data_IF_158538703714
#
_entry.id   IF_158538703714
#
_cell.length_a   1.000
_cell.length_b   1.000
_cell.length_c   1.000
_cell.angle_alpha   90.00
_cell.angle_beta   90.00
_cell.angle_gamma   90.00
#
_symmetry.space_group_name_H-M   'P 1'
#
loop_
_entity.id
_entity.type
_entity.pdbx_description
1 polymer ?
#
# COMPACT_ATOMS: atom_id res chain seq x y z
N UNK A 1 -11.78 21.90 19.77
CA UNK A 1 -12.72 22.56 18.99
C UNK A 1 -14.23 23.21 20.13
N UNK A 2 -14.15 23.56 20.66
CA UNK A 2 -15.79 23.64 21.47
C UNK A 2 -17.12 23.64 20.75
N UNK A 3 -17.83 22.35 21.13
CA UNK A 3 -19.28 22.26 20.15
C UNK A 3 -18.70 20.73 19.20
N UNK A 4 -17.54 20.30 18.61
CA UNK A 4 -17.15 19.21 18.09
C UNK A 4 -16.77 18.43 18.48
N UNK A 5 -15.27 18.70 19.36
CA UNK A 5 -14.83 17.98 20.36
C UNK A 5 -13.57 18.08 20.95
N UNK A 6 -13.61 17.27 22.48
CA UNK A 6 -12.64 17.85 23.02
C UNK A 6 -11.47 17.05 22.82
N UNK A 7 -11.16 16.47 21.58
CA UNK A 7 -9.98 15.05 22.10
C UNK A 7 -9.23 15.68 20.99
N UNK A 8 -8.02 16.04 21.51
CA UNK A 8 -6.29 16.64 19.86
C UNK A 8 -6.52 15.74 19.49
N UNK A 9 -6.96 14.39 18.99
CA UNK A 9 -6.52 12.88 18.40
C UNK A 9 -7.46 13.48 16.75
N UNK A 10 -8.63 13.49 17.56
CA UNK A 10 -9.70 13.72 16.68
C UNK A 10 -9.21 15.01 15.53
N UNK A 11 -8.69 15.73 16.17
CA UNK A 11 -8.57 16.84 15.32
C UNK A 11 -6.81 17.00 14.59
N UNK A 12 -6.33 16.31 14.91
CA UNK A 12 -4.89 15.62 14.45
C UNK A 12 -5.41 14.64 13.51
N UNK A 13 -6.42 13.88 13.63
CA UNK A 13 -6.70 13.03 12.68
C UNK A 13 -7.41 13.55 11.28
N UNK A 14 -8.43 13.93 11.37
CA UNK A 14 -9.08 15.42 10.78
C UNK A 14 -8.24 15.85 9.54
N UNK A 15 -7.28 16.47 10.50
CA UNK A 15 -6.38 17.16 9.43
C UNK A 15 -5.51 16.00 8.13
N UNK A 16 -5.58 14.87 8.83
CA UNK A 16 -4.62 14.08 8.67
C UNK A 16 -5.63 12.96 7.28
N UNK A 17 -6.51 12.99 7.42
CA UNK A 17 -7.37 12.29 6.81
C UNK A 17 -8.66 13.30 5.95
N UNK A 18 -8.81 14.16 5.94
CA UNK A 18 -9.17 15.72 5.24
C UNK A 18 -8.65 15.97 4.28
N UNK A 19 -7.29 16.45 4.80
CA UNK A 19 -5.93 17.21 3.88
C UNK A 19 -4.89 16.35 3.94
N UNK A 20 -4.96 15.61 3.72
CA UNK A 20 -3.90 14.69 3.63
C UNK A 20 -2.33 15.01 4.47
N UNK A 21 -2.29 15.69 5.27
CA UNK A 21 -0.77 16.21 6.18
C UNK A 21 -0.55 15.17 6.90
N UNK A 22 0.60 15.15 7.11
CA UNK A 22 1.39 13.63 7.31
C UNK A 22 1.54 13.86 8.96
N UNK A 23 1.12 14.84 9.26
CA UNK A 23 1.00 15.16 11.22
C UNK A 23 0.20 16.20 11.00
N UNK A 24 -1.06 15.59 12.27
CA UNK A 24 -2.00 16.66 12.87
C UNK A 24 -1.13 17.86 13.59
N UNK A 25 -2.06 18.93 13.63
CA UNK A 25 -1.32 20.41 14.38
C UNK A 25 -0.38 20.25 15.90
N UNK A 26 -1.69 19.38 16.54
CA UNK A 26 -0.97 18.86 18.02
C UNK A 26 0.12 18.10 18.16
N UNK A 27 0.05 17.57 17.21
CA UNK A 27 1.38 16.42 17.17
C UNK A 27 2.77 17.53 16.17
N UNK A 28 2.33 17.81 15.37
CA UNK A 28 3.18 19.17 15.58
C UNK A 28 4.14 20.00 16.17
N UNK A 29 2.87 20.31 17.08
CA UNK A 29 3.46 21.10 18.30
C UNK A 29 4.25 20.30 19.73
N UNK A 30 3.71 18.83 19.77
CA UNK A 30 4.58 18.17 20.59
C UNK A 30 5.98 17.66 20.29
N UNK A 31 6.37 17.78 18.67
CA UNK A 31 7.34 17.64 18.36
C UNK A 31 8.54 19.07 18.36
N UNK A 32 7.73 20.36 18.04
CA UNK A 32 8.38 21.69 18.06
C UNK A 32 8.84 21.75 19.65
N UNK A 33 7.92 21.48 21.02
CA UNK A 33 7.64 21.64 22.17
C UNK A 33 6.86 23.20 22.20
N UNK A 34 5.92 22.80 23.35
CA UNK A 34 5.00 23.89 23.52
C UNK A 34 5.40 25.34 24.09
N UNK A 35 6.29 24.92 24.98
CA UNK A 35 7.59 25.88 24.91
C UNK A 35 8.15 27.43 24.67
N UNK A 36 8.64 26.27 23.42
CA UNK A 36 9.49 26.98 22.65
C UNK A 36 8.59 27.13 21.26
N UNK A 37 7.62 27.10 21.08
CA UNK A 37 6.30 28.01 20.35
C UNK A 37 6.09 29.21 20.80
N UNK A 38 5.53 28.92 21.80
CA UNK A 38 5.04 30.71 22.57
C UNK A 38 6.65 31.27 22.90
N UNK A 39 7.45 31.02 22.90
CA UNK A 39 8.96 31.55 23.04
C UNK A 39 8.91 32.26 22.21
N UNK A 40 8.90 31.92 20.98
CA UNK A 40 8.92 32.45 19.28
C UNK A 40 8.00 33.61 19.13
N UNK A 41 6.93 33.55 19.43
CA UNK A 41 5.41 33.91 19.15
C UNK A 41 5.39 34.41 20.46
N UNK A 42 5.82 35.56 20.65
CA UNK A 42 5.54 36.08 22.13
C UNK A 42 4.00 37.04 21.98
N UNK A 43 3.99 37.27 20.88
CA UNK A 43 2.36 38.48 20.37
C UNK A 43 1.44 37.92 20.07
N UNK A 44 1.23 36.43 20.74
CA UNK A 44 0.40 35.51 20.21
C UNK A 44 -1.01 35.80 21.43
N UNK A 45 -1.99 36.64 21.39
CA UNK A 45 -2.96 36.51 22.28
C UNK A 45 -3.93 35.12 21.64
N UNK A 46 -3.47 34.22 22.43
CA UNK A 46 -3.90 32.69 22.41
C UNK A 46 -4.68 32.77 23.59
N UNK A 47 -4.38 31.19 23.06
CA UNK A 47 -5.56 30.37 23.57
C UNK A 47 -5.63 30.06 24.54
N UNK A 48 -6.08 30.37 26.13
CA UNK A 48 -5.45 30.31 27.47
C UNK A 48 -5.15 28.99 27.94
N UNK A 49 -6.04 27.84 27.01
CA UNK A 49 -5.24 26.17 27.17
C UNK A 49 -4.37 26.28 26.78
N UNK A 50 -3.60 26.72 25.58
CA UNK A 50 -2.37 26.27 25.29
C UNK A 50 -1.36 27.17 26.43
N UNK A 51 -1.94 28.68 27.05
CA UNK A 51 -0.66 29.17 27.62
C UNK A 51 -0.70 28.13 28.87
N UNK A 52 -1.70 27.97 29.96
CA UNK A 52 -1.60 26.50 30.82
C UNK A 52 -0.93 25.77 30.68
N UNK A 53 -0.44 25.00 29.35
CA UNK A 53 0.04 23.90 28.92
C UNK A 53 1.54 24.17 29.09
N UNK A 54 1.87 25.31 28.56
CA UNK A 54 3.25 25.95 28.71
C UNK A 54 3.76 25.88 30.19
N UNK A 55 2.96 26.84 31.03
CA UNK A 55 2.80 26.73 32.10
C UNK A 55 2.90 25.62 32.99
N UNK A 56 2.42 24.68 32.70
CA UNK A 56 2.38 23.26 33.38
C UNK A 56 3.47 22.58 32.88
N UNK A 57 4.32 22.92 31.91
CA UNK A 57 5.54 22.04 31.26
C UNK A 57 4.98 20.59 30.56
N UNK A 58 3.63 20.72 30.41
CA UNK A 58 3.43 19.23 29.93
C UNK A 58 2.99 19.60 28.37
N UNK A 59 4.13 18.68 27.54
CA UNK A 59 4.10 18.63 26.41
C UNK A 59 4.02 17.43 25.61
N UNK A 60 2.97 16.57 26.19
CA UNK A 60 2.66 15.55 25.65
C UNK A 60 0.64 15.77 25.50
N UNK A 61 0.34 16.02 24.63
CA UNK A 61 -1.13 16.02 24.48
C UNK A 61 -1.75 14.94 24.15
N UNK A 62 -0.84 13.84 23.91
CA UNK A 62 -1.48 12.37 23.44
C UNK A 62 -1.28 11.40 24.59
N UNK A 63 -0.63 11.90 25.43
CA UNK A 63 -0.38 11.06 26.59
C UNK A 63 -1.41 11.13 27.76
N UNK A 64 -2.56 12.23 27.50
CA UNK A 64 -3.30 12.73 28.46
C UNK A 64 -4.40 11.85 28.38
N UNK A 65 -4.79 11.04 27.29
CA UNK A 65 -6.61 10.85 26.93
C UNK A 65 -6.01 9.94 25.84
N UNK A 66 -5.85 8.23 26.01
CA UNK A 66 -6.14 7.13 24.91
C UNK A 66 -7.84 6.79 25.14
N UNK A 67 -8.48 7.65 24.43
CA UNK A 67 -9.89 7.02 24.18
C UNK A 67 -10.27 6.53 23.22
N UNK A 68 -9.62 5.89 22.07
CA UNK A 68 -9.78 5.29 20.64
C UNK A 68 -9.48 3.70 20.97
N UNK A 69 -10.29 2.84 20.23
CA UNK A 69 -9.18 1.78 20.11
C UNK A 69 -7.51 1.54 19.38
N UNK A 70 -6.73 1.56 20.44
CA UNK A 70 -5.52 1.79 19.58
C UNK A 70 -5.68 0.68 18.35
N UNK A 71 -5.47 1.40 17.26
CA UNK A 71 -5.56 1.22 16.01
C UNK A 71 -4.14 0.59 15.62
N UNK A 72 -4.28 -0.79 15.44
CA UNK A 72 -2.69 -1.45 15.36
C UNK A 72 -1.86 -0.79 13.95
N UNK A 73 -1.53 0.01 13.48
CA UNK A 73 -0.63 0.37 12.43
C UNK A 73 0.47 -0.33 12.16
N UNK A 74 1.07 -0.14 11.02
CA UNK A 74 2.16 -1.20 10.19
C UNK A 74 3.53 -0.41 11.08
N UNK A 75 3.24 0.81 11.30
CA UNK A 75 4.55 2.02 12.28
C UNK A 75 4.59 1.50 13.85
N UNK A 76 3.39 1.08 14.31
CA UNK A 76 3.28 0.60 16.09
C UNK A 76 3.74 -0.81 15.70
N UNK A 77 3.65 -1.73 14.76
CA UNK A 77 4.19 -3.41 14.77
C UNK A 77 5.51 -3.40 14.64
N UNK A 78 5.92 -2.31 13.37
CA UNK A 78 7.47 -2.34 13.00
C UNK A 78 8.43 -2.15 14.32
N UNK A 79 7.65 -1.15 15.68
CA UNK A 79 8.30 -1.28 17.13
C UNK A 79 8.32 -2.33 17.87
N UNK A 80 7.55 -2.90 17.35
CA UNK A 80 7.35 -4.04 18.77
C UNK A 80 7.57 -5.64 17.67
N UNK A 81 8.16 -5.69 16.69
CA UNK A 81 8.55 -6.53 15.97
C UNK A 81 9.77 -7.06 16.52
N UNK A 82 9.53 -8.64 16.33
CA UNK A 82 10.80 -9.18 17.53
C UNK A 82 11.85 -9.65 16.75
N UNK A 83 11.41 -10.09 15.15
CA UNK A 83 12.50 -10.47 14.27
C UNK A 83 11.96 -9.54 12.97
N UNK A 84 13.04 -8.96 12.76
CA UNK A 84 13.22 -8.32 10.71
C UNK A 84 14.33 -8.82 10.01
N UNK A 85 13.61 -9.66 9.17
CA UNK A 85 14.49 -10.11 8.48
C UNK A 85 14.25 -9.10 6.78
N UNK A 86 14.68 -9.12 5.50
CA UNK A 86 14.66 -8.73 4.53
C UNK A 86 16.05 -8.70 3.63
N UNK A 87 16.17 -7.69 3.03
CA UNK A 87 16.77 -6.94 2.15
C UNK A 87 17.28 -5.91 1.82
N UNK A 88 17.78 -5.11 0.46
CA UNK A 88 17.81 -3.68 0.46
C UNK A 88 16.42 -3.25 -0.26
N UNK A 89 15.62 -4.09 -0.77
CA UNK A 89 14.61 -3.93 -1.50
C UNK A 89 13.34 -3.99 -0.87
N UNK A 90 13.20 -4.78 0.33
CA UNK A 90 12.24 -5.10 1.28
C UNK A 90 12.61 -5.40 2.46
N UNK A 91 11.84 -5.35 3.64
CA UNK A 91 11.78 -5.82 4.88
C UNK A 91 10.78 -6.86 5.14
N UNK A 92 11.11 -7.99 5.63
CA UNK A 92 9.59 -9.06 6.38
C UNK A 92 9.96 -8.89 7.78
N UNK A 93 8.84 -8.49 8.38
CA UNK A 93 8.69 -8.38 9.76
C UNK A 93 8.03 -9.72 10.55
N UNK A 94 8.57 -10.70 11.34
CA UNK A 94 8.01 -11.92 11.45
C UNK A 94 7.29 -11.68 12.88
N UNK A 95 6.08 -12.74 12.93
CA UNK A 95 5.11 -12.60 14.22
C UNK A 95 4.85 -14.00 14.33
N UNK A 96 4.17 -14.33 14.96
CA UNK A 96 3.99 -16.08 15.83
C UNK A 96 3.33 -16.71 14.52
N UNK A 97 1.96 -15.80 14.13
CA UNK A 97 0.93 -16.18 13.04
C UNK A 97 0.67 -16.02 11.91
N UNK A 98 1.63 -15.07 11.48
CA UNK A 98 1.89 -14.27 10.14
C UNK A 98 3.44 -13.63 10.01
N UNK A 99 3.35 -12.99 8.77
CA UNK A 99 4.20 -12.24 8.00
C UNK A 99 4.21 -10.77 7.44
N UNK A 100 4.60 -9.99 7.59
CA UNK A 100 4.13 -8.43 6.76
C UNK A 100 5.59 -8.81 6.05
N UNK A 101 5.40 -7.85 4.57
CA UNK A 101 6.64 -7.66 3.73
C UNK A 101 5.77 -5.84 3.24
N UNK A 102 7.04 -4.87 3.61
CA UNK A 102 7.03 -3.94 3.54
C UNK A 102 8.36 -3.58 2.41
N UNK A 103 8.10 -3.08 1.00
CA UNK A 103 8.35 -2.67 0.24
C UNK A 103 9.33 -1.46 0.76
N UNK A 104 10.84 -1.10 0.30
CA UNK A 104 11.43 -0.14 1.01
C UNK A 104 12.28 0.49 0.23
N UNK A 105 12.38 0.28 -1.66
CA UNK A 105 13.07 0.38 -2.59
C UNK A 105 11.89 2.48 -3.37
N UNK A 106 12.65 3.16 -3.82
CA UNK A 106 11.98 4.37 -4.14
C UNK A 106 10.82 4.01 -5.10
N UNK A 107 9.56 4.47 -4.92
CA UNK A 107 8.21 4.57 -5.02
C UNK A 107 8.09 3.12 -5.06
N UNK A 108 8.46 2.61 -4.12
CA UNK A 108 8.70 0.22 -4.21
C UNK A 108 8.52 0.00 -5.74
N UNK A 109 9.08 0.36 -6.17
CA UNK A 109 9.47 -0.42 -7.30
C UNK A 109 10.35 -1.95 -7.54
N UNK A 110 9.79 -3.06 -7.80
CA UNK A 110 10.07 -4.29 -7.57
C UNK A 110 11.06 -4.49 -8.47
N UNK A 111 12.04 -5.35 -7.75
CA UNK A 111 13.24 -6.03 -8.60
C UNK A 111 13.50 -7.79 -7.95
N UNK A 112 14.12 -7.99 -8.04
CA UNK A 112 14.58 -9.56 -7.54
C UNK A 112 14.63 -9.62 -6.10
N UNK A 113 15.06 -8.99 -5.49
CA UNK A 113 15.32 -8.79 -4.07
C UNK A 113 14.12 -8.45 -3.43
N UNK A 114 12.86 -7.81 -3.83
CA UNK A 114 11.49 -7.53 -3.77
C UNK A 114 10.55 -9.21 -3.81
N UNK A 115 11.33 -9.46 -4.69
CA UNK A 115 10.26 -10.96 -5.35
C UNK A 115 11.06 -11.93 -4.35
N UNK A 116 12.06 -12.01 -4.15
CA UNK A 116 12.81 -12.48 -2.81
C UNK A 116 12.31 -12.79 -1.59
N UNK A 117 12.17 -11.53 -1.43
CA UNK A 117 11.41 -11.38 0.19
C UNK A 117 10.21 -11.77 0.11
N UNK A 118 9.23 -11.99 -0.96
CA UNK A 118 8.02 -12.30 -0.94
C UNK A 118 7.70 -13.49 -0.97
N UNK A 119 8.97 -14.37 -1.62
CA UNK A 119 8.81 -15.71 -1.78
C UNK A 119 8.95 -16.24 -0.26
N UNK A 120 10.00 -15.56 0.56
CA UNK A 120 10.32 -16.05 1.72
C UNK A 120 9.73 -16.18 2.71
N UNK A 121 8.36 -14.91 2.52
CA UNK A 121 7.72 -14.67 3.73
C UNK A 121 6.30 -15.34 3.49
N UNK A 122 6.30 -16.19 2.64
CA UNK A 122 4.95 -17.18 2.51
C UNK A 122 5.27 -18.57 3.53
N UNK A 123 5.99 -18.82 3.85
CA UNK A 123 6.05 -19.71 5.28
C UNK A 123 4.98 -19.12 6.47
N UNK A 124 4.64 -18.51 5.95
CA UNK A 124 3.19 -18.56 7.17
C UNK A 124 2.42 -17.37 6.33
N UNK A 125 1.25 -16.94 6.64
CA UNK A 125 0.18 -16.28 6.11
C UNK A 125 0.80 -14.62 6.34
N UNK A 126 0.63 -14.17 4.79
CA UNK A 126 1.55 -12.88 4.93
C UNK A 126 0.46 -11.70 4.37
N UNK A 127 0.66 -10.92 4.83
CA UNK A 127 0.53 -9.56 4.92
C UNK A 127 1.14 -8.77 4.00
N UNK A 128 0.95 -8.03 2.71
CA UNK A 128 1.85 -6.96 1.59
C UNK A 128 1.59 -5.67 2.05
N UNK A 129 1.81 -5.26 2.86
CA UNK A 129 1.83 -3.59 2.76
C UNK A 129 2.53 -2.56 3.31
N UNK A 130 2.27 -1.24 3.05
CA UNK A 130 3.67 -0.41 2.86
C UNK A 130 3.27 1.12 3.85
N UNK A 131 4.13 1.36 4.97
CA UNK A 131 3.61 2.68 5.45
C UNK A 131 4.14 4.07 4.60
N UNK A 132 5.21 3.84 3.01
CA UNK A 132 4.79 4.73 2.33
C UNK A 132 3.71 5.08 1.16
N UNK A 133 3.47 6.14 0.74
CA UNK A 133 1.53 6.59 0.24
C UNK A 133 2.06 5.55 -0.84
N UNK A 134 2.92 4.99 -1.18
CA UNK A 134 2.29 4.24 -2.61
C UNK A 134 2.65 2.31 -2.47
N UNK A 135 1.60 1.85 -3.15
CA UNK A 135 1.65 0.34 -2.67
C UNK A 135 2.87 -0.44 -3.68
N UNK A 136 3.12 -0.05 -5.07
CA UNK A 136 4.10 -0.41 -5.93
C UNK A 136 4.12 0.52 -7.42
N UNK A 137 4.99 1.25 -7.76
CA UNK A 137 4.66 2.05 -8.72
C UNK A 137 5.11 1.05 -10.18
N UNK A 138 5.17 -0.61 -9.94
CA UNK A 138 5.50 -1.02 -10.68
C UNK A 138 6.85 -1.92 -10.85
N UNK A 139 7.45 -2.67 -11.67
CA UNK A 139 8.94 -3.12 -12.14
C UNK A 139 9.69 -1.96 -12.08
N UNK A 140 11.27 -1.79 -11.39
CA UNK A 140 11.95 -1.43 -11.64
C UNK A 140 13.10 -1.11 -12.98
N UNK A 141 11.96 -0.44 -13.89
CA UNK A 141 12.28 -0.40 -15.29
C UNK A 141 13.92 0.00 -15.95
N UNK A 142 14.95 0.63 -14.71
CA UNK A 142 15.83 1.36 -14.64
C UNK A 142 17.05 0.34 -14.99
N UNK A 143 17.11 -1.25 -14.24
CA UNK A 143 17.33 -2.40 -14.09
C UNK A 143 17.38 -3.12 -15.24
N UNK A 144 15.81 -3.25 -15.81
CA UNK A 144 15.52 -3.72 -17.14
C UNK A 144 15.92 -3.27 -18.77
N UNK A 145 16.19 -1.94 -18.48
CA UNK A 145 16.77 -1.25 -19.82
C UNK A 145 18.37 -0.97 -19.87
N UNK A 146 19.23 -1.36 -18.39
CA UNK A 146 20.54 -1.82 -18.55
C UNK A 146 20.89 -3.07 -19.70
N UNK A 147 20.21 -3.95 -19.37
CA UNK A 147 20.05 -5.41 -19.43
C UNK A 147 19.80 -4.77 -21.30
N UNK A 148 18.84 -4.44 -21.57
CA UNK A 148 18.56 -3.88 -23.01
C UNK A 148 19.82 -3.27 -23.73
N UNK A 149 20.05 -2.51 -22.80
CA UNK A 149 21.17 -1.19 -23.69
C UNK A 149 22.53 -2.23 -24.04
N UNK A 150 22.41 -3.56 -23.25
CA UNK A 150 23.70 -3.94 -23.80
C UNK A 150 23.42 -5.48 -24.37
N UNK A 151 22.28 -5.44 -25.01
CA UNK A 151 21.96 -6.93 -25.42
C UNK A 151 21.83 -8.13 -25.00
N UNK A 152 21.98 -7.96 -23.73
CA UNK A 152 21.29 -9.18 -22.59
C UNK A 152 19.97 -9.14 -22.44
N UNK A 153 19.48 -9.92 -23.59
CA UNK A 153 17.97 -10.60 -23.24
C UNK A 153 18.17 -11.48 -22.31
N UNK A 154 19.13 -11.93 -21.86
CA UNK A 154 18.82 -13.66 -21.33
C UNK A 154 18.98 -13.51 -19.88
N UNK A 155 19.47 -12.39 -19.57
CA UNK A 155 19.23 -11.27 -17.97
C UNK A 155 17.67 -10.92 -17.66
N UNK A 156 17.04 -10.49 -18.82
CA UNK A 156 15.69 -9.91 -19.12
C UNK A 156 14.53 -11.31 -18.90
N UNK A 157 15.09 -11.96 -19.86
CA UNK A 157 14.10 -13.02 -19.46
C UNK A 157 14.47 -13.92 -18.29
N UNK A 158 15.58 -14.04 -17.54
CA UNK A 158 15.63 -14.65 -16.24
C UNK A 158 14.86 -14.15 -15.67
N UNK A 159 14.64 -12.75 -15.30
CA UNK A 159 14.32 -11.52 -14.61
C UNK A 159 12.59 -11.89 -14.67
N UNK A 160 12.31 -11.87 -15.70
CA UNK A 160 11.28 -12.07 -16.09
C UNK A 160 10.29 -13.42 -15.58
N UNK A 161 11.24 -14.26 -15.84
CA UNK A 161 10.70 -15.76 -15.24
C UNK A 161 10.36 -15.81 -13.82
N UNK A 162 11.53 -15.02 -13.12
CA UNK A 162 11.69 -15.68 -11.70
C UNK A 162 10.48 -14.80 -11.14
N UNK A 163 9.92 -13.16 -11.43
CA UNK A 163 8.71 -12.63 -11.23
C UNK A 163 7.65 -13.65 -11.49
N UNK A 164 7.68 -14.30 -12.38
CA UNK A 164 6.05 -14.74 -12.67
C UNK A 164 6.18 -16.14 -11.99
N UNK A 165 7.25 -16.74 -11.48
CA UNK A 165 7.42 -17.90 -10.83
C UNK A 165 6.81 -17.53 -9.48
N UNK A 166 7.57 -15.94 -9.14
CA UNK A 166 6.97 -15.36 -7.52
C UNK A 166 5.39 -14.97 -7.10
N UNK A 167 5.12 -14.56 -8.36
CA UNK A 167 3.59 -14.64 -8.84
C UNK A 167 2.84 -15.79 -8.80
N UNK A 168 3.46 -17.01 -9.16
CA UNK A 168 2.60 -18.28 -9.51
C UNK A 168 2.99 -18.70 -7.56
N UNK A 169 4.25 -18.39 -6.96
CA UNK A 169 4.06 -19.43 -5.99
C UNK A 169 3.55 -18.10 -5.02
N UNK A 170 2.40 -16.79 -5.04
CA UNK A 170 1.76 -16.30 -3.94
C UNK A 170 0.57 -16.63 -4.40
N UNK A 171 -0.02 -16.69 -5.42
CA UNK A 171 -1.21 -17.56 -5.97
C UNK A 171 -1.22 -18.72 -5.43
N UNK A 172 -0.45 -19.65 -5.29
CA UNK A 172 -0.81 -21.16 -4.70
C UNK A 172 0.05 -21.26 -3.90
N UNK A 173 0.67 -20.07 -2.79
CA UNK A 173 0.62 -20.48 -1.43
C UNK A 173 0.19 -21.42 -0.86
N UNK A 174 0.84 -21.96 0.39
CA UNK A 174 -0.12 -23.45 1.46
C UNK A 174 -0.82 -22.37 2.60
N UNK A 175 -0.36 -20.77 2.76
CA UNK A 175 -0.99 -19.96 3.75
C UNK A 175 -1.72 -19.17 2.53
N UNK A 176 -2.49 -18.23 3.59
CA UNK A 176 -3.04 -16.82 3.04
C UNK A 176 -2.31 -16.24 2.81
N UNK A 177 -2.43 -15.23 1.78
CA UNK A 177 -1.84 -13.80 0.93
C UNK A 177 -3.04 -12.78 1.11
N UNK A 178 -2.59 -11.87 1.69
CA UNK A 178 -3.41 -10.64 1.61
C UNK A 178 -2.71 -9.42 1.29
N UNK A 179 -3.29 -8.59 0.24
CA UNK A 179 -2.36 -7.25 -0.11
C UNK A 179 -3.43 -6.23 0.23
N UNK A 180 -2.58 -5.11 1.21
CA UNK A 180 -3.31 -4.13 1.55
C UNK A 180 -2.57 -2.69 0.62
N UNK A 181 -3.06 -2.71 -0.53
CA UNK A 181 -2.65 -1.26 -1.00
C UNK A 181 -3.04 -0.14 -1.31
N UNK A 182 -2.46 0.89 -1.00
CA UNK A 182 -2.79 2.45 -1.00
C UNK A 182 -2.19 2.75 -2.29
N UNK A 183 -2.62 4.03 -2.53
CA UNK A 183 -1.64 5.33 -3.35
C UNK A 183 -1.67 4.06 -5.01
N UNK A 184 -0.57 4.45 -5.56
CA UNK A 184 -0.03 3.90 -6.53
C UNK A 184 0.16 2.12 -6.46
N UNK A 185 -0.53 1.08 -7.18
CA UNK A 185 -0.55 -0.21 -7.30
C UNK A 185 -0.69 -0.29 -9.24
N UNK A 186 0.71 -0.65 -9.66
CA UNK A 186 0.55 -0.60 -11.45
C UNK A 186 1.96 -1.34 -11.57
N UNK A 187 1.21 -1.66 -13.11
CA UNK A 187 1.76 -2.68 -13.57
C UNK A 187 2.43 -3.60 -12.29
N UNK A 188 3.80 -4.30 -12.58
CA UNK A 188 4.17 -5.20 -11.27
C UNK A 188 3.82 -5.13 -9.49
N UNK A 189 3.36 -4.17 -9.61
CA UNK A 189 2.68 -4.02 -8.40
C UNK A 189 1.20 -4.31 -8.27
N UNK A 190 0.56 -4.02 -9.38
CA UNK A 190 -0.62 -4.77 -9.66
C UNK A 190 -0.97 -5.95 -9.79
N UNK A 191 0.22 -6.80 -10.90
CA UNK A 191 0.67 -8.05 -10.64
C UNK A 191 0.82 -9.50 -9.24
N UNK A 192 1.76 -8.62 -8.42
CA UNK A 192 1.65 -9.10 -7.16
C UNK A 192 0.28 -8.98 -6.78
N UNK A 193 -0.75 -7.88 -6.67
CA UNK A 193 -1.66 -7.75 -5.89
C UNK A 193 -2.56 -8.93 -6.16
N UNK A 194 -2.83 -9.15 -7.31
CA UNK A 194 -3.91 -9.70 -8.11
C UNK A 194 -3.64 -11.61 -7.88
N UNK A 195 -2.19 -11.38 -6.83
CA UNK A 195 -1.77 -13.09 -6.65
C UNK A 195 -2.49 -13.31 -5.19
N UNK A 196 -2.63 -11.85 -4.71
CA UNK A 196 -3.37 -12.52 -3.11
C UNK A 196 -4.63 -13.23 -3.22
N UNK A 197 -4.61 -13.62 -2.15
CA UNK A 197 -6.15 -14.68 -1.75
C UNK A 197 -7.50 -13.48 -1.47
N UNK A 198 -7.08 -12.33 -0.70
CA UNK A 198 -7.61 -11.11 -0.62
C UNK A 198 -7.06 -9.68 -0.55
N UNK A 199 -8.18 -8.68 -0.93
CA UNK A 199 -7.19 -7.50 -0.99
C UNK A 199 -8.02 -6.57 0.00
N UNK A 200 -7.43 -6.10 0.92
CA UNK A 200 -7.75 -4.68 1.48
C UNK A 200 -7.63 -3.56 1.02
N UNK A 201 -8.27 -2.68 0.44
CA UNK A 201 -7.67 -1.66 -0.49
C UNK A 201 -8.40 -0.55 -0.17
N UNK A 202 -7.12 0.45 0.43
CA UNK A 202 -7.79 2.23 0.33
C UNK A 202 -8.61 2.45 -0.89
N UNK A 203 -9.30 3.64 0.05
CA UNK A 203 -10.42 4.42 -0.95
C UNK A 203 -9.23 5.12 -1.87
N UNK A 204 -7.85 5.97 -1.46
CA UNK A 204 -7.32 6.29 -2.38
C UNK A 204 -6.14 5.37 -2.91
N UNK A 205 -6.75 4.58 -4.36
CA UNK A 205 -6.04 3.88 -4.91
C UNK A 205 -5.69 4.05 -6.50
N UNK A 206 -4.89 3.93 -7.05
CA UNK A 206 -4.62 4.41 -8.59
C UNK A 206 -3.75 2.71 -8.97
N UNK A 207 -4.81 1.96 -9.83
CA UNK A 207 -4.49 0.42 -10.09
C UNK A 207 -4.57 0.37 -11.12
N UNK A 208 -4.08 -0.09 -11.93
CA UNK A 208 -4.01 -1.10 -13.31
C UNK A 208 -2.42 -1.34 -13.68
N UNK A 209 -2.80 -1.89 -15.23
CA UNK A 209 -1.67 -2.69 -15.84
C UNK A 209 -1.39 -1.09 -17.18
N UNK A 210 -0.24 -0.36 -16.60
CA UNK A 210 -0.43 0.53 -17.53
C UNK A 210 1.44 0.22 -18.32
N UNK A 211 1.90 -0.84 -18.94
CA UNK A 211 2.92 -1.46 -19.02
C UNK A 211 3.08 -0.64 -20.85
N UNK A 212 1.84 -0.76 -21.51
CA UNK A 212 1.91 -0.72 -22.81
C UNK A 212 2.03 1.16 -22.93
N UNK A 213 1.48 1.45 -22.06
CA UNK A 213 1.92 3.22 -22.13
C UNK A 213 3.38 2.85 -22.41
N UNK A 214 4.08 2.83 -22.23
CA UNK A 214 5.75 2.77 -22.03
C UNK A 214 6.46 1.97 -23.09
N UNK A 215 5.45 1.14 -24.07
CA UNK A 215 5.73 0.43 -24.67
C UNK A 215 6.40 -1.45 -24.80
N UNK A 216 5.64 -1.70 -23.39
CA UNK A 216 5.85 -3.23 -22.75
C UNK A 216 4.51 -3.73 -23.01
N UNK A 217 4.54 -5.02 -22.69
CA UNK A 217 3.52 -5.83 -21.89
C UNK A 217 3.28 -6.34 -20.68
N UNK A 218 2.34 -6.25 -19.95
CA UNK A 218 2.47 -6.97 -18.12
C UNK A 218 2.54 -8.88 -18.94
N UNK A 219 4.17 -8.91 -17.78
CA UNK A 219 4.51 -9.94 -17.99
C UNK A 219 4.69 -10.72 -16.54
N UNK A 220 4.19 -10.52 -15.49
CA UNK A 220 4.53 -10.82 -14.10
C UNK A 220 2.87 -12.11 -13.86
N UNK A 221 2.06 -11.95 -15.26
CA UNK A 221 0.73 -12.65 -14.97
C UNK A 221 -0.66 -12.12 -14.96
N UNK A 222 -0.38 -10.51 -15.13
CA UNK A 222 -1.54 -9.45 -15.17
C UNK A 222 -2.41 -10.18 -15.95
N UNK A 223 -1.75 -10.26 -17.47
CA UNK A 223 -2.67 -10.22 -18.47
C UNK A 223 -3.34 -11.65 -18.23
N UNK A 224 -3.07 -12.83 -17.87
CA UNK A 224 -3.40 -14.01 -17.83
C UNK A 224 -4.74 -14.00 -16.58
N UNK A 225 -4.31 -13.45 -15.32
CA UNK A 225 -5.22 -13.03 -14.28
C UNK A 225 -6.75 -12.02 -14.60
N UNK A 226 -6.16 -11.41 -15.78
CA UNK A 226 -7.66 -10.24 -16.14
C UNK A 226 -8.48 -11.54 -16.82
N UNK A 227 -7.65 -12.21 -18.02
CA UNK A 227 -8.35 -12.89 -19.00
C UNK A 227 -9.37 -14.12 -18.19
N UNK A 228 -8.72 -14.60 -16.81
CA UNK A 228 -9.73 -15.42 -16.11
C UNK A 228 -10.49 -14.85 -15.45
N UNK A 229 -10.29 -13.75 -14.90
CA UNK A 229 -11.74 -12.67 -14.41
C UNK A 229 -12.62 -12.38 -15.01
N UNK A 230 -12.53 -12.35 -16.08
CA UNK A 230 -13.33 -11.84 -17.26
C UNK A 230 -13.69 -13.09 -18.22
N UNK A 231 -13.54 -14.45 -18.39
CA UNK A 231 -13.87 -15.71 -18.49
C UNK A 231 -14.72 -15.92 -18.06
N UNK A 232 -14.92 -15.55 -16.25
CA UNK A 232 -15.71 -15.59 -15.23
C UNK A 232 -17.08 -15.14 -14.88
N UNK A 233 -17.67 -14.82 -16.13
CA UNK A 233 -18.38 -13.71 -16.34
C UNK A 233 -19.39 -14.55 -17.45
N UNK A 234 -21.01 -14.34 -17.51
CA UNK A 234 -22.25 -14.32 -18.03
C UNK A 234 -22.00 -14.05 -19.85
N UNK A 235 -21.86 -12.89 -20.17
CA UNK A 235 -21.26 -12.39 -21.05
C UNK A 235 -20.21 -13.20 -21.99
N UNK A 236 -19.19 -13.72 -21.20
CA UNK A 236 -17.92 -14.47 -21.49
C UNK A 236 -18.78 -15.64 -21.68
N UNK A 237 -19.71 -16.32 -21.54
CA UNK A 237 -20.37 -17.94 -21.62
C UNK A 237 -20.96 -17.82 -22.88
N UNK A 238 -21.39 -16.79 -23.06
CA UNK A 238 -22.38 -16.57 -24.52
C UNK A 238 -21.55 -16.21 -25.58
N UNK A 239 -20.32 -15.45 -25.13
CA UNK A 239 -19.45 -14.71 -26.41
C UNK A 239 -18.13 -15.53 -26.25
N UNK A 240 -17.03 -15.97 -26.89
CA UNK A 240 -15.96 -16.20 -26.52
C UNK A 240 -14.77 -15.32 -26.88
N UNK A 241 -15.48 -14.39 -27.65
CA UNK A 241 -14.39 -13.33 -27.62
C UNK A 241 -14.76 -12.04 -26.69
N UNK A 242 -15.61 -12.30 -25.97
CA UNK A 242 -15.81 -10.98 -24.95
C UNK A 242 -14.98 -10.45 -23.82
N UNK A 243 -13.95 -11.98 -23.44
CA UNK A 243 -12.83 -11.51 -22.16
C UNK A 243 -11.65 -11.77 -22.73
N UNK A 244 -11.49 -11.84 -23.94
CA UNK A 244 -10.22 -11.37 -24.89
C UNK A 244 -10.68 -9.70 -24.67
N UNK A 245 -11.33 -9.26 -25.85
CA UNK A 245 -11.38 -7.99 -26.08
C UNK A 245 -11.82 -7.20 -25.10
N UNK A 246 -12.15 -7.05 -23.65
CA UNK A 246 -12.44 -6.43 -22.46
C UNK A 246 -10.93 -6.28 -22.36
N UNK A 247 -10.16 -7.28 -22.13
CA UNK A 247 -8.93 -7.09 -21.42
C UNK A 247 -7.86 -6.92 -22.54
N UNK A 248 -8.15 -6.62 -23.78
CA UNK A 248 -7.09 -6.12 -24.59
C UNK A 248 -7.56 -4.73 -24.20
N UNK A 249 -8.80 -3.95 -24.55
CA UNK A 249 -9.23 -2.86 -24.39
C UNK A 249 -8.99 -2.17 -23.08
N UNK A 250 -8.57 -3.14 -22.02
CA UNK A 250 -8.15 -2.45 -20.37
C UNK A 250 -6.52 -2.23 -20.58
N UNK A 251 -5.90 -3.50 -20.92
CA UNK A 251 -4.42 -3.45 -20.59
C UNK A 251 -4.24 -3.04 -21.90
N UNK A 252 -4.69 -2.74 -23.15
CA UNK A 252 -3.82 -2.56 -24.51
C UNK A 252 -4.03 -0.69 -24.13
N UNK A 253 -5.18 -0.47 -23.58
CA UNK A 253 -5.20 1.54 -23.25
C UNK A 253 -4.67 1.75 -22.40
N UNK A 254 -3.53 1.03 -21.54
CA UNK A 254 -2.96 1.18 -20.20
C UNK A 254 -4.44 1.68 -19.47
N UNK A 255 -5.63 1.15 -19.21
CA UNK A 255 -6.93 1.99 -18.41
C UNK A 255 -6.27 1.98 -16.81
N UNK A 256 -6.68 3.02 -15.87
CA UNK A 256 -6.09 2.76 -14.25
C UNK A 256 -8.12 3.19 -13.92
N UNK A 257 -7.88 2.60 -12.57
CA UNK A 257 -8.73 3.19 -11.92
C UNK A 257 -8.60 3.99 -10.90
N UNK A 258 -9.30 4.86 -10.84
CA UNK A 258 -8.83 5.76 -9.33
C UNK A 258 -9.60 6.04 -7.82
N UNK A 259 -9.90 4.75 -7.72
CA UNK A 259 -10.46 4.23 -6.23
C UNK A 259 -11.21 2.64 -6.48
N UNK A 260 -11.44 1.90 -5.64
CA UNK A 260 -11.78 0.66 -5.52
C UNK A 260 -13.17 0.32 -6.53
N UNK A 261 -13.91 1.55 -6.77
CA UNK A 261 -15.51 1.38 -7.07
C UNK A 261 -15.36 1.73 -8.27
N UNK A 262 -14.32 2.33 -8.72
CA UNK A 262 -14.00 1.97 -10.49
C UNK A 262 -13.22 0.60 -10.63
N UNK A 263 -12.42 0.48 -9.47
CA UNK A 263 -11.57 -1.33 -10.13
C UNK A 263 -12.42 -2.09 -10.13
N UNK A 264 -13.89 -2.31 -9.68
CA UNK A 264 -14.73 -3.42 -9.36
C UNK A 264 -15.28 -3.68 -10.70
N UNK A 265 -15.51 -2.63 -11.47
CA UNK A 265 -16.33 -3.07 -12.70
C UNK A 265 -14.78 -3.70 -13.59
N UNK A 266 -14.30 -3.22 -14.04
CA UNK A 266 -13.03 -3.61 -14.16
C UNK A 266 -12.37 -4.47 -14.15
N UNK A 267 -12.88 -5.86 -13.21
CA UNK A 267 -12.55 -6.16 -12.29
C UNK A 267 -11.02 -6.47 -11.91
N UNK A 268 -10.03 -5.13 -11.61
CA UNK A 268 -9.18 -4.73 -10.82
C UNK A 268 -9.42 -5.66 -9.26
N UNK A 269 -10.29 -5.14 -8.68
CA UNK A 269 -10.65 -5.80 -7.77
C UNK A 269 -12.22 -6.94 -8.02
N UNK A 270 -12.12 -7.95 -6.43
CA UNK A 270 -12.95 -8.81 -6.56
C UNK A 270 -14.41 -8.44 -6.07
N UNK A 271 -15.54 -8.40 -6.04
CA UNK A 271 -16.60 -8.17 -4.66
C UNK A 271 -16.64 -8.11 -3.89
N UNK A 272 -15.53 -9.86 -3.03
CA UNK A 272 -15.50 -9.45 -1.68
C UNK A 272 -14.20 -9.13 -0.99
N UNK A 273 -13.49 -8.49 -1.92
CA UNK A 273 -12.01 -7.63 -1.68
C UNK A 273 -12.95 -6.24 -0.95
N UNK A 274 -12.11 -5.63 0.23
CA UNK A 274 -12.28 -4.76 1.26
C UNK A 274 -12.17 -3.70 0.69
N UNK A 275 -13.06 -2.28 0.65
CA UNK A 275 -12.70 -1.31 1.06
C UNK A 275 -12.47 -0.37 2.14
N UNK A 276 -11.45 0.30 2.47
CA UNK A 276 -11.11 1.03 3.62
C UNK A 276 -10.87 2.33 3.20
N UNK A 277 -11.86 3.38 4.76
CA UNK A 277 -11.48 4.81 3.82
C UNK A 277 -10.36 4.92 4.80
N UNK A 278 -10.11 4.55 6.38
CA UNK A 278 -9.25 4.94 7.23
C UNK A 278 -7.91 4.10 6.84
N UNK A 279 -6.59 4.40 6.33
CA UNK A 279 -5.63 3.72 5.85
C UNK A 279 -4.90 3.02 7.32
N UNK A 280 -4.79 3.94 8.36
CA UNK A 280 -4.75 3.49 9.78
C UNK A 280 -5.06 1.79 9.83
N UNK A 281 -6.28 1.81 9.48
CA UNK A 281 -7.31 0.62 9.76
C UNK A 281 -6.93 -1.00 8.69
N UNK A 282 -5.99 -0.32 7.87
CA UNK A 282 -5.76 -1.45 6.56
C UNK A 282 -4.75 -2.79 7.34
N UNK A 283 -3.99 -2.59 8.13
CA UNK A 283 -3.37 -3.85 8.73
C UNK A 283 -4.15 -5.00 9.53
N UNK A 284 -5.49 -3.76 9.99
CA UNK A 284 -5.64 -4.50 11.23
C UNK A 284 -7.32 -5.63 10.25
N UNK A 285 -7.43 -5.00 9.41
CA UNK A 285 -8.76 -5.75 8.34
C UNK A 285 -7.60 -6.41 7.53
N UNK A 286 -6.43 -6.52 7.60
CA UNK A 286 -6.01 -7.61 6.53
C UNK A 286 -5.33 -8.58 7.70
N UNK A 287 -5.49 -8.84 8.75
CA UNK A 287 -5.32 -9.97 9.84
C UNK A 287 -6.48 -10.61 9.40
#
# INVERSE_FOLDING_TARGET
>A
VPGITDEFNDIDEAMRLGFNWSKGPFEMLEEIGVSNFFSKFKNYEGNKFLENLAETKNENFHGIRQKYTDIETLGKVKKTASNIDGNSSASIYRFNDYNIVEFTTKANALDYDSMDALKKATDKPLIIINESMQFSAGVNLSYTMEFAKKGDFKSIEKFVGYFQETCKHLKYSDHPVVSAPSGLTLGGGFEVMVQSNFVASHTNIVVGLVETIVGLIPAGGGCKEMLARWLDTDEARNDPHYAPLKVFDIIGYGRTATSPVEAEPMKYLKPEDKKIMNRNSLLEVSK
#
